data_IF_883481962179
#
_entry.id   IF_883481962179
#
_cell.length_a   1.000
_cell.length_b   1.000
_cell.length_c   1.000
_cell.angle_alpha   90.00
_cell.angle_beta   90.00
_cell.angle_gamma   90.00
#
_symmetry.space_group_name_H-M   'P 1'
#
loop_
_entity.id
_entity.type
_entity.pdbx_description
1 polymer ?
#
# COMPACT_ATOMS: atom_id res chain seq x y z
N UNK A 1 14.40 -16.36 20.78
CA UNK A 1 14.15 -17.44 19.36
C UNK A 1 13.26 -18.30 20.11
N UNK A 2 11.88 -17.81 19.57
CA UNK A 2 10.31 -18.30 19.95
C UNK A 2 10.64 -20.17 19.10
N UNK A 3 11.31 -20.84 19.87
CA UNK A 3 10.93 -22.29 19.56
C UNK A 3 11.44 -23.20 20.51
N UNK A 4 10.00 -24.23 20.47
CA UNK A 4 10.12 -24.23 21.96
C UNK A 4 11.24 -25.97 21.90
N UNK A 5 12.27 -26.57 20.90
CA UNK A 5 13.15 -27.31 20.93
C UNK A 5 13.46 -27.38 19.59
N UNK A 6 14.46 -28.00 19.25
CA UNK A 6 15.41 -27.43 17.46
C UNK A 6 14.60 -28.47 16.82
N UNK A 7 13.83 -29.57 17.14
CA UNK A 7 12.88 -30.12 16.12
C UNK A 7 11.86 -29.05 15.70
N UNK A 8 11.29 -27.92 16.54
CA UNK A 8 10.31 -27.19 15.89
C UNK A 8 11.25 -26.25 15.47
N UNK A 9 12.40 -25.43 15.39
CA UNK A 9 13.40 -24.97 14.72
C UNK A 9 13.83 -25.34 13.40
N UNK A 10 14.16 -26.68 13.15
CA UNK A 10 14.28 -27.39 11.70
C UNK A 10 12.62 -27.38 11.36
N UNK A 11 12.20 -27.66 11.55
CA UNK A 11 10.24 -27.26 11.33
C UNK A 11 10.42 -26.07 10.54
N UNK A 12 10.22 -25.01 11.83
CA UNK A 12 10.11 -23.43 11.10
C UNK A 12 11.25 -23.28 9.85
N UNK A 13 12.29 -23.54 10.14
CA UNK A 13 13.18 -23.14 9.43
C UNK A 13 12.95 -24.36 7.48
N UNK A 14 12.76 -25.33 7.82
CA UNK A 14 12.53 -26.37 6.83
C UNK A 14 10.79 -25.49 5.96
N UNK A 15 10.33 -25.03 6.76
CA UNK A 15 8.87 -24.07 5.89
C UNK A 15 9.19 -22.57 5.56
N UNK A 16 10.23 -22.24 6.03
CA UNK A 16 11.20 -21.24 6.01
C UNK A 16 11.65 -21.26 3.90
N UNK A 17 12.49 -22.25 4.36
CA UNK A 17 13.20 -22.28 3.68
C UNK A 17 12.35 -23.12 2.01
N UNK A 18 11.15 -23.82 2.47
CA UNK A 18 10.00 -23.98 1.41
C UNK A 18 9.52 -22.68 0.96
N UNK A 19 9.33 -21.73 1.46
CA UNK A 19 8.59 -20.33 0.92
C UNK A 19 9.85 -19.62 0.29
N UNK A 20 11.59 -20.41 0.96
CA UNK A 20 12.39 -19.56 0.19
C UNK A 20 12.89 -20.10 -1.13
N UNK A 21 12.05 -21.45 -1.32
CA UNK A 21 12.28 -22.50 -2.74
C UNK A 21 11.70 -21.32 -3.66
N UNK A 22 10.20 -20.93 -3.58
CA UNK A 22 10.33 -19.72 -4.66
C UNK A 22 11.32 -18.95 -4.94
N UNK A 23 12.25 -18.58 -4.59
CA UNK A 23 13.38 -17.71 -4.79
C UNK A 23 14.84 -18.48 -4.86
N UNK A 24 15.03 -19.55 -4.44
CA UNK A 24 15.82 -20.33 -4.61
C UNK A 24 15.77 -21.83 -5.47
N UNK A 25 14.66 -21.84 -6.08
CA UNK A 25 14.63 -23.07 -7.46
C UNK A 25 14.51 -22.08 -8.13
N UNK A 26 14.32 -20.73 -8.23
CA UNK A 26 15.71 -20.08 -9.39
C UNK A 26 16.71 -21.08 -9.53
N UNK A 27 16.95 -22.69 -9.86
CA UNK A 27 17.81 -23.68 -10.06
C UNK A 27 19.03 -23.15 -10.32
N UNK A 28 20.34 -23.58 -10.48
CA UNK A 28 21.72 -23.78 -11.08
C UNK A 28 21.55 -24.63 -12.51
N UNK A 29 20.12 -24.65 -13.29
CA UNK A 29 19.97 -24.77 -14.55
C UNK A 29 18.53 -24.24 -15.38
N UNK A 30 18.01 -23.42 -14.81
CA UNK A 30 17.13 -22.46 -15.19
C UNK A 30 17.92 -21.09 -16.16
N UNK A 31 18.14 -21.63 -17.08
CA UNK A 31 19.36 -20.20 -18.00
C UNK A 31 18.90 -18.75 -17.74
N UNK A 32 19.80 -17.76 -17.75
CA UNK A 32 19.29 -16.22 -16.93
C UNK A 32 18.46 -15.97 -17.67
N UNK A 33 17.51 -15.38 -17.21
CA UNK A 33 15.96 -15.70 -17.15
C UNK A 33 15.53 -15.28 -18.59
N UNK A 34 15.55 -15.91 -19.28
CA UNK A 34 14.99 -15.31 -21.13
C UNK A 34 14.54 -14.40 -20.93
N UNK A 35 14.65 -13.78 -22.35
CA UNK A 35 13.35 -12.62 -22.43
C UNK A 35 11.92 -13.69 -22.55
N UNK A 36 11.85 -15.09 -22.98
CA UNK A 36 11.12 -15.41 -22.61
C UNK A 36 10.18 -16.07 -21.68
N UNK A 37 11.41 -16.66 -21.03
CA UNK A 37 11.20 -16.73 -19.74
C UNK A 37 10.67 -15.83 -18.71
N UNK A 38 11.02 -14.65 -18.81
CA UNK A 38 10.29 -13.47 -18.04
C UNK A 38 8.70 -12.97 -18.49
N UNK A 39 8.52 -12.86 -19.77
CA UNK A 39 7.33 -12.70 -19.98
C UNK A 39 6.43 -14.25 -19.97
N UNK A 40 6.65 -14.88 -19.86
CA UNK A 40 5.95 -15.89 -18.93
C UNK A 40 5.86 -16.32 -17.67
N UNK A 41 6.65 -16.03 -17.14
CA UNK A 41 6.37 -15.59 -15.90
C UNK A 41 5.24 -14.38 -15.05
N UNK A 42 5.77 -13.00 -16.06
CA UNK A 42 4.66 -12.18 -16.14
C UNK A 42 3.49 -12.38 -16.40
N UNK A 43 3.16 -13.26 -17.68
CA UNK A 43 1.72 -13.22 -18.02
C UNK A 43 1.43 -14.44 -17.26
N UNK A 44 1.97 -15.57 -16.61
CA UNK A 44 1.24 -15.91 -15.35
C UNK A 44 0.84 -15.94 -14.22
N UNK A 45 1.53 -14.32 -13.72
CA UNK A 45 1.06 -13.91 -12.81
C UNK A 45 -0.47 -12.74 -13.07
N UNK A 46 -0.25 -12.29 -14.44
CA UNK A 46 -1.42 -12.01 -14.76
C UNK A 46 -2.60 -12.30 -14.70
N UNK A 47 -2.42 -13.40 -15.34
CA UNK A 47 -3.65 -14.62 -15.32
C UNK A 47 -4.10 -14.91 -13.77
N UNK A 48 -3.34 -15.60 -12.86
CA UNK A 48 -3.96 -15.06 -11.68
C UNK A 48 -4.31 -13.91 -11.27
N UNK A 49 -3.59 -12.76 -11.43
CA UNK A 49 -4.45 -11.37 -10.50
C UNK A 49 -5.95 -11.34 -11.75
N UNK A 50 -5.59 -11.60 -12.86
CA UNK A 50 -7.21 -11.24 -13.48
C UNK A 50 -8.28 -11.95 -12.57
N UNK A 51 -8.08 -13.78 -12.44
CA UNK A 51 -9.27 -14.52 -11.21
C UNK A 51 -9.37 -13.72 -10.17
N UNK A 52 -8.48 -12.48 -9.63
CA UNK A 52 -8.91 -12.06 -7.84
C UNK A 52 -9.52 -10.35 -8.37
N UNK A 53 -9.75 -10.36 -9.57
CA UNK A 53 -10.50 -9.19 -10.45
C UNK A 53 -11.92 -9.03 -9.65
N UNK A 54 -12.61 -8.53 -9.03
CA UNK A 54 -13.83 -8.30 -8.80
C UNK A 54 -14.83 -6.64 -9.32
N UNK A 55 -15.36 -7.06 -10.28
CA UNK A 55 -15.65 -5.58 -11.28
C UNK A 55 -16.64 -4.78 -10.48
N UNK A 56 -17.42 -5.07 -9.60
CA UNK A 56 -18.20 -4.36 -8.68
C UNK A 56 -17.47 -3.59 -7.58
N UNK A 57 -16.33 -4.07 -7.13
CA UNK A 57 -15.20 -3.59 -5.83
C UNK A 57 -14.68 -2.72 -6.66
N UNK A 58 -13.92 -2.26 -7.83
CA UNK A 58 -13.44 -1.37 -8.94
C UNK A 58 -14.73 -0.70 -9.20
N UNK A 59 -15.59 -0.89 -9.85
CA UNK A 59 -16.72 -0.08 -9.82
C UNK A 59 -17.31 1.30 -9.16
N UNK A 60 -17.00 0.70 -7.53
CA UNK A 60 -17.57 0.85 -6.19
C UNK A 60 -16.25 1.82 -6.22
N UNK A 61 -15.08 1.35 -6.06
CA UNK A 61 -13.91 2.37 -5.81
C UNK A 61 -13.16 3.60 -7.25
N UNK A 62 -13.52 3.35 -8.27
CA UNK A 62 -14.01 4.44 -9.53
C UNK A 62 -14.84 5.55 -8.95
N UNK A 63 -16.37 4.97 -8.85
CA UNK A 63 -17.36 6.06 -8.11
C UNK A 63 -16.75 7.30 -6.54
N UNK A 64 -16.43 6.57 -6.03
CA UNK A 64 -15.18 6.80 -4.77
C UNK A 64 -14.17 8.04 -5.13
N UNK A 65 -13.41 7.57 -6.19
CA UNK A 65 -12.04 8.63 -6.60
C UNK A 65 -12.86 9.42 -7.56
N UNK A 66 -13.97 9.18 -8.33
CA UNK A 66 -14.74 10.57 -8.90
C UNK A 66 -14.98 11.43 -7.72
N UNK A 67 -15.91 11.46 -6.85
CA UNK A 67 -16.01 11.92 -6.11
C UNK A 67 -15.60 12.96 -4.81
N UNK A 68 -14.33 12.38 -4.81
CA UNK A 68 -13.51 12.78 -3.81
C UNK A 68 -13.14 13.96 -3.81
N UNK A 69 -12.83 14.83 -2.77
CA UNK A 69 -12.67 15.97 -2.39
C UNK A 69 -10.96 16.49 -2.81
N UNK A 70 -10.37 15.47 -1.94
CA UNK A 70 -8.90 14.66 -2.18
C UNK A 70 -8.45 13.22 -1.98
N UNK A 71 -7.32 13.01 -3.24
CA UNK A 71 -7.54 11.24 -3.23
C UNK A 71 -5.48 11.48 -2.76
N UNK A 72 -5.64 10.86 -1.50
CA UNK A 72 -4.47 11.01 -0.59
C UNK A 72 -3.97 9.37 -0.98
N UNK A 73 -2.58 8.81 -1.77
CA UNK A 73 -2.38 7.11 -2.31
C UNK A 73 -0.99 7.16 -1.04
N UNK A 74 -0.87 6.34 -0.65
CA UNK A 74 0.19 5.46 0.73
C UNK A 74 0.43 4.54 -0.16
N UNK A 75 1.77 4.76 -0.04
CA UNK A 75 2.37 3.33 -0.76
C UNK A 75 3.87 3.58 0.14
N UNK A 76 4.57 2.47 0.53
CA UNK A 76 5.99 2.28 1.48
C UNK A 76 6.87 0.85 0.63
N UNK A 77 7.89 0.79 0.39
CA UNK A 77 8.85 0.35 -0.40
C UNK A 77 8.72 0.18 -1.98
N UNK A 78 9.46 -0.52 -2.72
CA UNK A 78 10.09 -0.31 -3.65
C UNK A 78 8.56 -0.25 -4.88
N UNK A 79 8.35 -1.53 -4.58
CA UNK A 79 7.05 -1.45 -5.46
C UNK A 79 5.50 -0.80 -5.20
N UNK A 80 5.39 -1.08 -4.02
CA UNK A 80 4.20 -0.20 -3.54
C UNK A 80 4.17 1.43 -3.90
N UNK A 81 5.31 1.85 -3.79
CA UNK A 81 5.92 3.41 -3.81
C UNK A 81 5.46 3.52 -5.59
N UNK A 82 6.47 2.85 -6.02
CA UNK A 82 6.03 3.14 -7.62
C UNK A 82 4.96 3.16 -7.66
N UNK A 83 3.70 2.23 -7.81
CA UNK A 83 2.52 2.33 -8.04
C UNK A 83 1.40 3.11 -7.57
N UNK A 84 1.80 3.65 -6.43
CA UNK A 84 1.49 5.01 -5.83
C UNK A 84 1.73 6.17 -6.86
N UNK A 85 2.57 6.40 -7.22
CA UNK A 85 3.01 7.53 -8.02
C UNK A 85 2.29 7.31 -9.46
N UNK A 86 2.62 6.17 -9.61
CA UNK A 86 1.70 5.71 -11.12
C UNK A 86 0.13 6.34 -10.95
N UNK A 87 -0.39 5.85 -10.01
CA UNK A 87 -1.80 6.27 -9.85
C UNK A 87 -1.84 7.80 -9.55
N UNK A 88 -0.85 8.56 -9.22
CA UNK A 88 -0.78 10.22 -9.04
C UNK A 88 -1.00 10.74 -10.22
N UNK A 89 0.06 10.29 -11.27
CA UNK A 89 0.03 10.72 -12.67
C UNK A 89 -0.55 9.99 -13.78
N UNK A 90 -1.88 9.03 -13.40
CA UNK A 90 -3.32 8.94 -13.93
C UNK A 90 -3.72 9.68 -13.74
N UNK A 91 -4.33 10.26 -12.54
CA UNK A 91 -5.41 10.54 -11.88
C UNK A 91 -5.77 11.96 -11.93
N UNK A 92 -4.37 12.61 -11.89
CA UNK A 92 -3.79 13.91 -12.38
C UNK A 92 -3.94 14.22 -13.67
N UNK A 93 -3.74 13.63 -14.55
CA UNK A 93 -4.16 13.51 -15.99
C UNK A 93 -5.54 13.61 -16.15
N UNK A 94 -6.29 12.64 -15.28
CA UNK A 94 -7.72 12.91 -15.69
C UNK A 94 -8.61 14.03 -14.49
N UNK A 95 -7.62 15.13 -14.48
CA UNK A 95 -7.98 16.47 -13.49
C UNK A 95 -8.30 16.19 -11.70
N UNK A 96 -7.87 14.92 -11.51
CA UNK A 96 -8.56 14.08 -10.06
C UNK A 96 -7.44 14.66 -8.69
N UNK A 97 -7.97 15.39 -7.71
CA UNK A 97 -6.64 16.04 -7.27
C UNK A 97 -6.44 14.81 -5.96
N UNK A 98 -4.83 14.88 -6.39
CA UNK A 98 -4.43 13.09 -6.13
C UNK A 98 -3.16 13.88 -4.90
N UNK A 99 -2.50 13.27 -4.52
CA UNK A 99 -1.46 13.40 -3.77
C UNK A 99 -0.55 12.12 -3.69
N UNK A 100 1.00 11.94 -3.30
CA UNK A 100 1.25 10.81 -2.92
C UNK A 100 2.28 11.03 -1.89
N UNK A 101 2.20 9.93 -0.54
CA UNK A 101 3.14 9.82 0.33
C UNK A 101 3.72 8.22 0.45
N UNK A 102 5.08 8.79 0.93
CA UNK A 102 6.07 7.65 0.78
C UNK A 102 6.28 7.66 2.47
N UNK A 103 6.33 8.39 3.23
CA UNK A 103 7.20 8.77 4.51
C UNK A 103 5.85 7.81 5.62
N UNK A 104 6.26 7.61 6.71
CA UNK A 104 4.85 6.80 7.39
C UNK A 104 5.17 7.97 8.01
N UNK A 105 5.56 8.90 8.52
CA UNK A 105 5.31 9.98 9.77
C UNK A 105 4.11 10.95 8.75
N UNK A 106 4.77 10.94 8.26
CA UNK A 106 3.64 12.06 7.14
C UNK A 106 2.51 11.38 6.40
N UNK A 107 1.86 10.03 6.13
CA UNK A 107 1.40 9.50 6.01
C UNK A 107 -0.13 9.39 7.26
N UNK A 108 0.38 9.58 9.16
CA UNK A 108 -0.12 9.51 9.87
C UNK A 108 -0.77 11.54 9.69
N UNK A 109 -0.03 11.84 9.70
CA UNK A 109 0.10 13.73 9.84
C UNK A 109 -1.09 13.70 9.08
N UNK A 110 -1.09 13.48 7.43
CA UNK A 110 -2.03 13.64 6.54
C UNK A 110 -3.25 12.52 6.95
N UNK A 111 -3.30 11.38 7.30
CA UNK A 111 -4.21 10.63 7.68
C UNK A 111 -5.65 11.45 8.52
N UNK A 112 -4.85 12.07 9.88
CA UNK A 112 -5.50 12.80 10.46
C UNK A 112 -6.39 13.92 10.14
N UNK A 113 -6.05 14.84 8.97
CA UNK A 113 -6.66 15.51 8.97
C UNK A 113 -7.63 15.24 8.00
N UNK A 114 -8.05 14.39 7.34
CA UNK A 114 -8.87 13.79 6.55
C UNK A 114 -10.28 14.10 6.55
N UNK A 115 -11.00 14.57 5.92
CA UNK A 115 -12.47 14.89 5.70
C UNK A 115 -13.34 13.61 5.53
N UNK A 116 -14.34 13.17 5.94
CA UNK A 116 -15.16 12.44 5.26
C UNK A 116 -15.28 12.30 3.60
N UNK A 117 -14.91 13.61 2.74
CA UNK A 117 -14.92 13.90 1.45
C UNK A 117 -13.81 13.55 0.59
N UNK A 118 -13.11 12.83 1.18
CA UNK A 118 -11.58 12.64 0.94
C UNK A 118 -11.59 11.12 0.65
N UNK A 119 -10.40 10.14 0.24
CA UNK A 119 -10.78 9.24 -0.11
C UNK A 119 -8.97 8.64 0.13
N UNK A 120 -8.46 7.91 0.82
CA UNK A 120 -7.33 6.88 0.99
C UNK A 120 -7.17 5.78 -0.03
N UNK A 121 -6.39 5.63 -0.82
CA UNK A 121 -5.55 4.86 -1.42
C UNK A 121 -4.11 4.26 -1.13
N UNK A 122 -4.27 2.77 -1.02
CA UNK A 122 -2.68 2.17 -0.23
C UNK A 122 -2.72 1.15 -1.07
N UNK A 123 -1.07 1.05 -1.46
CA UNK A 123 -0.48 0.42 -2.29
C UNK A 123 0.07 -0.76 -1.23
N UNK A 124 0.03 -1.87 -1.02
CA UNK A 124 0.81 -2.89 -0.49
C UNK A 124 0.72 -4.53 -0.36
N UNK A 125 2.43 -4.70 -0.72
CA UNK A 125 2.35 -5.88 -1.19
C UNK A 125 2.17 -7.12 -0.38
N UNK A 126 2.69 -6.61 0.57
CA UNK A 126 2.38 -7.98 2.19
C UNK A 126 0.84 -7.51 2.78
N UNK A 127 0.42 -6.81 2.44
CA UNK A 127 -0.72 -6.02 3.40
C UNK A 127 -0.22 -6.18 4.72
N UNK A 128 0.57 -6.22 5.55
CA UNK A 128 1.25 -6.51 6.56
C UNK A 128 2.13 -5.25 7.21
N UNK A 129 2.12 -4.21 6.65
CA UNK A 129 3.39 -2.97 6.74
C UNK A 129 2.34 -2.24 8.10
N UNK A 130 2.53 -2.31 9.00
CA UNK A 130 2.53 -1.63 10.58
C UNK A 130 2.38 -0.19 10.28
N UNK A 131 3.43 0.37 9.62
CA UNK A 131 3.08 1.92 9.05
C UNK A 131 2.06 2.04 8.88
N UNK A 132 1.93 1.24 7.67
CA UNK A 132 0.90 1.73 6.39
C UNK A 132 -0.51 1.27 7.37
N UNK A 133 -0.77 0.62 8.52
CA UNK A 133 -1.91 -0.23 8.81
C UNK A 133 -2.79 0.81 9.64
N UNK A 134 -1.08 1.25 10.65
CA UNK A 134 -1.70 2.40 11.31
C UNK A 134 -2.16 3.81 10.74
N UNK A 135 -1.65 4.04 9.80
CA UNK A 135 -2.12 5.23 9.10
C UNK A 135 -3.42 5.14 8.18
N UNK A 136 -3.70 4.48 7.94
CA UNK A 136 -5.15 3.64 7.88
C UNK A 136 -5.88 3.27 9.01
N UNK A 137 -5.53 2.96 10.21
CA UNK A 137 -6.59 3.22 11.69
C UNK A 137 -6.77 4.25 11.87
N UNK A 138 -5.78 5.37 11.38
CA UNK A 138 -6.16 7.02 11.88
C UNK A 138 -7.17 7.62 10.66
N UNK A 139 -6.96 7.30 9.36
CA UNK A 139 -7.89 7.57 8.57
C UNK A 139 -9.22 7.30 8.74
N UNK A 140 -9.63 6.23 9.49
CA UNK A 140 -10.56 5.79 9.76
C UNK A 140 -11.64 6.24 10.62
N UNK A 141 -10.65 6.90 11.73
CA UNK A 141 -11.55 6.84 12.85
C UNK A 141 -12.18 8.78 12.53
N UNK A 142 -13.08 9.00 13.47
CA UNK A 142 -14.21 9.44 13.22
C UNK A 142 -13.34 11.25 12.98
N UNK A 143 -13.76 11.73 11.93
CA UNK A 143 -12.95 13.17 12.04
C UNK A 143 -13.74 13.88 12.99
N UNK A 144 -12.47 14.92 13.91
CA UNK A 144 -12.79 15.79 14.45
C UNK A 144 -12.43 16.49 13.82
N UNK A 145 -13.68 18.23 13.61
CA UNK A 145 -12.66 19.65 13.18
C UNK A 145 -11.65 19.83 14.03
N UNK A 146 -10.51 19.80 13.83
CA UNK A 146 -9.30 20.96 14.50
C UNK A 146 -9.76 22.06 15.15
N UNK A 147 -10.61 22.47 16.47
CA UNK A 147 -11.24 23.88 16.62
C UNK A 147 -9.55 24.46 17.20
N UNK A 148 -9.47 25.44 16.45
CA UNK A 148 -8.82 26.53 16.73
C UNK A 148 -9.01 27.80 17.54
N UNK A 149 -8.56 27.13 18.92
CA UNK A 149 -7.59 27.82 20.00
C UNK A 149 -7.01 28.95 19.55
N UNK A 150 -7.14 29.15 18.74
CA UNK A 150 -6.41 31.11 18.60
C UNK A 150 -6.58 31.84 19.72
N UNK A 151 -5.30 31.50 20.95
CA UNK A 151 -5.05 32.87 22.24
C UNK A 151 -4.24 33.61 21.04
N UNK A 152 -5.10 34.80 20.91
CA UNK A 152 -5.55 36.10 20.50
C UNK A 152 -4.44 36.79 21.90
N UNK A 153 -3.00 36.45 22.43
CA UNK A 153 -2.08 37.46 22.74
C UNK A 153 -2.69 39.16 22.32
N UNK A 154 -3.59 39.27 23.51
CA UNK A 154 -3.83 40.98 23.07
C UNK A 154 -2.64 41.35 24.43
N UNK A 155 -1.65 42.20 23.03
CA UNK A 155 -1.29 43.09 23.81
C UNK A 155 -1.71 44.51 24.07
N UNK A 156 -2.00 44.72 25.25
CA UNK A 156 -2.10 45.89 25.98
C UNK A 156 -1.49 47.06 25.72
N UNK A 157 -1.83 48.22 25.80
CA UNK A 157 -0.89 49.41 24.95
C UNK A 157 0.98 49.63 26.30
#
# INVERSE_FOLDING_TARGET
MGCRDVRELKLKLAQAAAVGQRFLDGGADRPPSSADGILADISNVLEANRALVQPEAFRAAAVALVAARMIAVFGMGGGSTTMADEMRYRLARLGRPVTTYHDSMLQRMVAATLSPDDVVVVFSVTGHVPEVIDSVTIAREPWKPISSSSRRHRATP
#
